data_IF_236143193454
#
_entry.id   IF_236143193454
#
_cell.length_a   1.000
_cell.length_b   1.000
_cell.length_c   1.000
_cell.angle_alpha   90.00
_cell.angle_beta   90.00
_cell.angle_gamma   90.00
#
_symmetry.space_group_name_H-M   'P 1'
#
loop_
_entity.id
_entity.type
_entity.pdbx_description
1 polymer ?
#
# COMPACT_ATOMS: atom_id res chain seq x y z
N UNK A 1 -6.90 13.92 -21.39
CA UNK A 1 -6.31 13.70 -20.16
C UNK A 1 -5.57 14.35 -19.40
N UNK A 2 -5.60 14.23 -18.12
CA UNK A 2 -4.68 13.67 -16.89
C UNK A 2 -3.74 12.27 -16.97
N UNK A 3 -3.07 12.02 -16.75
CA UNK A 3 -2.05 10.52 -16.88
C UNK A 3 -2.84 10.09 -15.72
N UNK A 4 -2.56 10.85 -14.09
CA UNK A 4 -3.04 10.32 -12.73
C UNK A 4 -3.78 12.12 -11.95
N UNK A 5 -4.63 10.98 -11.27
CA UNK A 5 -5.24 12.69 -9.87
C UNK A 5 -4.62 12.19 -8.61
N UNK A 6 -4.43 12.93 -8.11
CA UNK A 6 -4.01 12.81 -6.81
C UNK A 6 -4.66 13.53 -5.90
N UNK A 7 -5.51 13.07 -4.53
CA UNK A 7 -6.30 13.91 -4.22
C UNK A 7 -6.07 14.00 -2.40
N UNK A 8 -5.93 15.34 -2.03
CA UNK A 8 -5.30 14.97 -0.23
C UNK A 8 -6.56 15.71 0.76
N UNK A 9 -6.39 14.96 1.97
CA UNK A 9 -7.22 15.04 2.82
C UNK A 9 -7.20 16.60 3.86
N UNK A 10 -7.75 17.33 4.77
CA UNK A 10 -8.15 18.15 5.15
C UNK A 10 -7.05 18.73 5.94
N UNK A 11 -5.68 17.70 6.25
CA UNK A 11 -4.65 17.78 7.33
C UNK A 11 -3.37 17.31 6.20
N UNK A 12 -3.49 16.60 5.32
CA UNK A 12 -2.52 16.25 3.72
C UNK A 12 -2.03 14.88 4.62
N UNK A 13 -2.61 14.20 5.45
CA UNK A 13 -1.95 12.66 6.20
C UNK A 13 -2.35 11.80 5.10
N UNK A 14 -3.35 12.07 3.96
CA UNK A 14 -4.21 10.91 3.08
C UNK A 14 -4.16 11.08 1.99
N UNK A 15 -3.91 10.30 1.53
CA UNK A 15 -3.98 11.06 -0.16
C UNK A 15 -4.68 9.80 -1.29
N UNK A 16 -5.70 10.26 -1.94
CA UNK A 16 -6.50 9.16 -2.78
C UNK A 16 -5.76 9.36 -4.12
N UNK A 17 -5.83 8.68 -5.09
CA UNK A 17 -5.17 8.16 -6.25
C UNK A 17 -6.15 7.90 -7.35
N UNK A 18 -6.50 8.39 -8.51
CA UNK A 18 -7.21 8.19 -9.09
C UNK A 18 -6.35 7.88 -10.68
N UNK A 19 -6.90 7.29 -11.88
CA UNK A 19 -6.30 7.01 -12.77
C UNK A 19 -7.10 7.86 -13.93
N UNK A 20 -6.21 7.75 -15.36
CA UNK A 20 -6.49 8.59 -16.08
C UNK A 20 -7.94 8.36 -16.90
N UNK A 21 -8.74 7.54 -16.35
CA UNK A 21 -10.11 6.96 -16.59
C UNK A 21 -11.08 7.45 -15.61
N UNK A 22 -10.67 8.21 -14.71
CA UNK A 22 -10.89 8.13 -13.33
C UNK A 22 -11.94 7.00 -12.37
N UNK A 23 -11.18 5.80 -12.43
CA UNK A 23 -11.27 5.16 -11.67
C UNK A 23 -10.47 5.46 -10.34
N UNK A 24 -11.00 4.68 -9.01
CA UNK A 24 -10.36 4.65 -8.10
C UNK A 24 -9.48 4.05 -7.68
N UNK A 25 -8.58 4.44 -7.33
CA UNK A 25 -7.22 2.97 -6.67
C UNK A 25 -6.77 3.38 -5.15
N UNK A 26 -6.89 2.44 -4.87
CA UNK A 26 -7.05 1.89 -3.57
C UNK A 26 -6.21 1.94 -3.05
N UNK A 27 -6.03 2.66 -1.20
CA UNK A 27 -4.61 2.94 -1.15
C UNK A 27 -4.07 1.45 -0.87
N UNK A 28 -4.59 0.35 -0.46
CA UNK A 28 -3.81 -1.02 -0.28
C UNK A 28 -3.10 -1.51 -1.75
N UNK A 29 -3.88 -1.38 -2.58
CA UNK A 29 -2.87 -1.69 -4.00
C UNK A 29 -2.06 -0.53 -3.94
N UNK A 30 -1.96 0.66 -4.17
CA UNK A 30 -0.88 2.04 -4.05
C UNK A 30 0.19 1.33 -2.74
N UNK A 31 0.34 0.52 -1.18
CA UNK A 31 0.71 -0.10 -0.71
C UNK A 31 1.60 -0.78 -1.11
N UNK A 32 0.78 -1.63 -2.02
CA UNK A 32 1.40 -2.54 -2.59
C UNK A 32 2.64 -2.77 -3.80
N UNK A 33 2.07 -1.95 -4.14
CA UNK A 33 3.03 -1.28 -5.63
C UNK A 33 4.27 -0.46 -5.07
N UNK A 34 3.97 0.09 -3.88
CA UNK A 34 5.07 0.75 -3.12
C UNK A 34 6.14 -0.41 -2.38
N UNK A 35 5.46 -1.12 -1.47
CA UNK A 35 6.10 -2.55 -1.35
C UNK A 35 7.07 -3.60 -2.62
N UNK A 36 6.41 -3.57 -2.85
CA UNK A 36 7.74 -4.27 -4.27
C UNK A 36 8.65 -3.56 -4.59
N UNK A 37 8.90 -1.94 -4.69
CA UNK A 37 9.94 -1.33 -4.34
C UNK A 37 11.07 -1.31 -3.71
N UNK A 38 10.27 -1.33 -2.19
CA UNK A 38 10.95 -1.24 -1.06
C UNK A 38 11.78 -3.02 -0.94
N UNK A 39 10.84 -3.85 -1.21
CA UNK A 39 11.24 -5.01 -0.84
C UNK A 39 12.30 -5.10 -1.57
N UNK A 40 12.76 -5.22 -2.94
CA UNK A 40 13.57 -5.06 -4.24
C UNK A 40 15.15 -4.59 -3.36
N UNK A 41 15.26 -3.56 -2.69
CA UNK A 41 15.96 -2.73 -2.05
C UNK A 41 16.28 -3.18 -0.77
N UNK A 42 15.22 -3.76 0.19
CA UNK A 42 15.48 -4.66 1.03
C UNK A 42 14.67 -6.48 1.24
N UNK A 43 15.41 -6.81 0.86
CA UNK A 43 14.96 -8.18 0.59
C UNK A 43 14.72 -8.57 2.09
N UNK A 44 13.74 -9.66 2.45
CA UNK A 44 13.30 -10.31 3.64
C UNK A 44 12.40 -8.92 4.60
N UNK A 45 12.42 -7.74 4.04
CA UNK A 45 11.52 -6.71 4.87
C UNK A 45 9.92 -6.93 5.62
N UNK A 46 9.55 -6.50 6.66
CA UNK A 46 8.11 -7.12 6.80
C UNK A 46 7.51 -5.64 6.85
N UNK A 47 6.59 -5.88 6.69
CA UNK A 47 5.37 -5.13 5.87
C UNK A 47 4.00 -5.27 7.45
N UNK A 48 3.86 -4.19 7.64
CA UNK A 48 2.88 -3.75 8.89
C UNK A 48 1.40 -3.72 8.06
N UNK A 49 0.21 -4.30 8.14
CA UNK A 49 -0.91 -3.20 7.40
C UNK A 49 -2.03 -3.91 8.42
N UNK A 50 -2.95 -2.85 8.09
CA UNK A 50 -4.00 -2.75 8.27
C UNK A 50 -4.96 -3.94 7.94
N UNK A 51 -5.83 -5.18 8.89
CA UNK A 51 -6.55 -5.82 8.76
C UNK A 51 -7.93 -5.80 7.90
N UNK A 52 -7.73 -4.51 7.45
CA UNK A 52 -9.08 -3.92 6.70
C UNK A 52 -8.03 -4.15 5.01
N UNK A 53 -6.85 -4.24 4.42
CA UNK A 53 -6.59 -4.48 3.67
C UNK A 53 -6.93 -5.56 2.87
N UNK A 54 -7.04 -5.71 1.57
CA UNK A 54 -7.66 -6.69 0.87
C UNK A 54 -6.90 -8.06 0.64
N UNK A 55 -5.28 -8.08 1.75
CA UNK A 55 -5.09 -9.44 1.74
C UNK A 55 -3.78 -9.22 0.93
N UNK A 56 -3.88 -8.50 -0.25
CA UNK A 56 -2.98 -7.82 -1.04
C UNK A 56 -1.53 -8.34 -0.88
N UNK A 57 -0.87 -8.22 -0.02
CA UNK A 57 0.44 -8.01 0.50
C UNK A 57 0.96 -9.21 1.07
N UNK A 58 0.34 -10.16 1.37
CA UNK A 58 0.45 -11.91 1.62
C UNK A 58 0.48 -12.60 0.39
N UNK A 59 -0.37 -12.34 -0.43
CA UNK A 59 -0.48 -12.89 -1.76
C UNK A 59 0.08 -12.50 -2.66
N UNK A 60 0.76 -11.32 -2.80
CA UNK A 60 1.70 -10.70 -3.66
C UNK A 60 3.34 -11.40 -4.13
N UNK A 61 3.27 -12.27 -5.53
CA UNK A 61 4.03 -12.73 -6.05
C UNK A 61 5.66 -12.22 -5.65
N UNK A 62 5.60 -10.83 -6.02
CA UNK A 62 6.82 -10.00 -6.20
C UNK A 62 7.08 -10.05 -4.51
N UNK A 63 6.26 -10.25 -3.56
CA UNK A 63 7.03 -9.68 -2.17
C UNK A 63 7.22 -11.05 -1.66
N UNK A 64 6.36 -12.02 -1.70
CA UNK A 64 6.99 -13.46 -1.45
C UNK A 64 7.69 -13.62 -2.20
N UNK A 65 8.60 -13.68 -3.44
CA UNK A 65 9.87 -14.00 -3.97
C UNK A 65 11.27 -13.18 -3.47
N UNK A 66 11.08 -11.78 -2.94
CA UNK A 66 11.81 -11.06 -1.79
C UNK A 66 11.89 -11.32 -0.60
N UNK A 67 11.39 -12.65 -0.58
CA UNK A 67 11.25 -12.97 0.89
C UNK A 67 10.47 -12.18 1.95
N UNK A 68 9.45 -10.82 1.69
CA UNK A 68 8.88 -10.59 2.46
C UNK A 68 8.10 -11.19 3.28
N UNK A 69 7.95 -10.47 4.35
CA UNK A 69 6.85 -10.80 5.50
C UNK A 69 5.74 -9.69 5.67
N UNK A 70 4.63 -10.21 5.43
CA UNK A 70 3.06 -9.55 6.26
C UNK A 70 2.76 -9.77 7.40
N UNK A 71 3.14 -8.60 8.50
CA UNK A 71 2.80 -9.08 9.65
C UNK A 71 0.76 -7.61 9.82
N UNK A 72 -0.02 -8.15 10.23
CA UNK A 72 -1.90 -7.70 10.25
C UNK A 72 -2.15 -7.18 11.44
N UNK A 73 -2.04 -5.97 11.73
CA UNK A 73 -2.45 -5.32 12.82
C UNK A 73 -3.58 -4.50 12.90
N UNK A 74 -3.85 -4.21 14.04
CA UNK A 74 -5.54 -3.38 14.49
C UNK A 74 -5.31 -1.89 13.71
N UNK A 75 -6.54 -1.79 13.09
CA UNK A 75 -7.00 -0.67 12.65
C UNK A 75 -6.62 0.80 12.98
N UNK A 76 -6.03 2.04 12.85
CA UNK A 76 -5.83 2.86 13.80
C UNK A 76 -4.04 3.62 13.25
N UNK A 77 -3.76 4.77 13.13
CA UNK A 77 -3.22 5.44 12.74
C UNK A 77 -1.81 5.01 13.90
N UNK A 78 -2.31 5.16 15.22
CA UNK A 78 -1.66 5.28 16.26
C UNK A 78 -1.42 3.84 16.47
N UNK A 79 -1.80 2.91 15.99
CA UNK A 79 -1.32 1.27 16.13
C UNK A 79 -0.33 0.89 15.08
N UNK A 80 0.07 1.69 14.21
CA UNK A 80 0.61 1.64 13.10
C UNK A 80 2.12 2.42 13.07
N UNK A 81 2.33 3.21 13.91
CA UNK A 81 3.17 4.07 14.03
C UNK A 81 4.53 3.46 15.14
#
# INVERSE_FOLDING_TARGET
GADVGLGFDGDGDRCGVVDNEGNEIFADKVGVMLARDIARLHPGSTFVVDVKSTGLFNTDAALRADGAVTDYWKTGHSYIK
#
